data_IF_221095750552
#
_entry.id   IF_221095750552
#
_cell.length_a   1.000
_cell.length_b   1.000
_cell.length_c   1.000
_cell.angle_alpha   90.00
_cell.angle_beta   90.00
_cell.angle_gamma   90.00
#
_symmetry.space_group_name_H-M   'P 1'
#
loop_
_entity.id
_entity.type
_entity.pdbx_description
1 polymer ?
#
# COMPACT_ATOMS: atom_id res chain seq x y z
N UNK A 1 -4.32 -12.40 -3.64
CA UNK A 1 -3.22 -12.33 -2.98
C UNK A 1 -2.47 -13.74 -3.30
N UNK A 2 -1.40 -14.24 -3.83
CA UNK A 2 -0.58 -15.10 -3.24
C UNK A 2 0.65 -14.52 -3.15
N UNK A 3 1.66 -15.08 -2.10
CA UNK A 3 3.15 -14.38 -2.10
C UNK A 3 3.90 -14.64 -3.21
N UNK A 4 4.82 -13.58 -3.86
CA UNK A 4 5.78 -14.31 -4.77
C UNK A 4 4.88 -14.06 -6.47
N UNK A 5 3.79 -13.90 -6.56
CA UNK A 5 3.40 -13.59 -7.82
C UNK A 5 2.94 -12.27 -8.06
N UNK A 6 3.22 -11.67 -9.12
CA UNK A 6 2.49 -10.74 -9.64
C UNK A 6 1.17 -11.20 -10.64
N UNK A 7 0.26 -10.33 -10.49
CA UNK A 7 -0.80 -10.30 -10.75
C UNK A 7 -2.22 -9.12 -10.99
N UNK A 8 -3.05 -9.66 -11.18
CA UNK A 8 -4.45 -8.75 -11.26
C UNK A 8 -5.26 -8.99 -9.88
N UNK A 9 -5.36 -8.08 -9.09
CA UNK A 9 -6.89 -8.09 -8.34
C UNK A 9 -8.06 -7.23 -8.69
N UNK A 10 -9.14 -8.09 -8.72
CA UNK A 10 -10.36 -7.78 -9.70
C UNK A 10 -11.06 -7.23 -8.66
N UNK A 11 -11.66 -6.07 -8.42
CA UNK A 11 -12.73 -5.23 -7.91
C UNK A 11 -13.78 -5.43 -9.13
N UNK A 12 -14.92 -4.98 -8.08
CA UNK A 12 -16.34 -5.91 -8.41
C UNK A 12 -16.67 -4.51 -9.61
N UNK A 13 -17.29 -4.32 -10.94
CA UNK A 13 -16.86 -3.16 -11.46
C UNK A 13 -17.59 -1.82 -10.95
N UNK A 14 -18.89 -2.28 -9.70
CA UNK A 14 -19.13 -0.48 -8.97
C UNK A 14 -18.36 -0.19 -8.27
N UNK A 15 -16.94 -0.53 -7.85
CA UNK A 15 -15.89 0.00 -7.23
C UNK A 15 -15.75 1.11 -7.94
N UNK A 16 -15.85 2.27 -7.96
CA UNK A 16 -15.04 3.28 -8.71
C UNK A 16 -13.61 3.76 -8.07
N UNK A 17 -12.77 2.92 -7.39
CA UNK A 17 -11.40 3.08 -6.98
C UNK A 17 -11.33 4.11 -5.85
N UNK A 18 -12.59 4.41 -5.08
CA UNK A 18 -12.40 5.53 -4.45
C UNK A 18 -12.42 5.10 -3.12
N UNK A 19 -11.70 5.40 -2.70
CA UNK A 19 -11.02 4.78 -1.20
C UNK A 19 -10.74 6.38 0.07
N UNK A 20 -11.38 5.72 1.16
CA UNK A 20 -11.33 6.86 2.62
C UNK A 20 -10.31 7.18 2.53
N UNK A 21 -9.75 8.14 3.58
CA UNK A 21 -8.74 8.61 3.57
C UNK A 21 -9.02 8.97 5.39
N UNK A 22 -7.85 9.06 6.22
CA UNK A 22 -7.44 9.24 7.20
C UNK A 22 -6.23 9.51 7.77
N UNK A 23 -5.99 10.12 8.77
CA UNK A 23 -4.51 10.43 9.91
C UNK A 23 -4.28 9.11 10.51
N UNK A 24 -3.20 8.48 10.28
CA UNK A 24 -2.39 7.55 11.58
C UNK A 24 -2.52 7.51 12.52
N UNK A 25 -2.96 6.96 13.53
CA UNK A 25 -2.79 6.80 14.78
C UNK A 25 -2.52 5.60 15.08
N UNK A 26 -2.28 4.83 16.13
CA UNK A 26 -2.25 3.71 16.59
C UNK A 26 -3.13 2.86 16.67
N UNK A 27 -4.74 3.46 17.21
CA UNK A 27 -5.93 2.88 17.44
C UNK A 27 -6.06 2.55 15.63
N UNK A 28 -6.34 3.31 15.08
CA UNK A 28 -6.54 3.37 13.57
C UNK A 28 -5.94 2.21 12.71
N UNK A 29 -4.82 2.35 12.98
CA UNK A 29 -3.60 1.53 12.24
C UNK A 29 -3.26 0.00 12.98
N UNK A 30 -3.98 -0.16 14.11
CA UNK A 30 -3.91 -1.50 14.77
C UNK A 30 -5.64 -2.54 13.77
N UNK A 31 -5.75 -2.18 13.16
CA UNK A 31 -7.62 -2.28 12.64
C UNK A 31 -6.44 -3.13 11.41
N UNK A 32 -5.29 -2.78 10.62
CA UNK A 32 -4.43 -3.05 9.45
C UNK A 32 -2.86 -4.02 10.34
N UNK A 33 -3.23 -4.04 11.13
CA UNK A 33 -2.28 -4.70 12.27
C UNK A 33 -0.61 -3.55 12.20
N UNK A 34 -0.65 -3.12 11.99
CA UNK A 34 0.29 -1.89 11.53
C UNK A 34 0.01 -1.16 13.05
N UNK A 35 1.24 -0.11 13.35
CA UNK A 35 1.68 0.47 14.38
C UNK A 35 2.78 1.76 13.99
N UNK A 36 2.55 3.11 14.16
CA UNK A 36 3.34 3.92 14.48
C UNK A 36 4.52 3.37 15.88
N UNK A 37 5.76 4.01 15.33
CA UNK A 37 7.01 3.54 16.49
C UNK A 37 6.85 4.45 17.32
N UNK A 38 7.19 4.33 18.74
CA UNK A 38 6.54 4.83 20.04
C UNK A 38 8.14 4.99 20.85
N UNK A 39 8.08 5.56 21.98
CA UNK A 39 9.25 5.59 22.65
C UNK A 39 9.35 4.38 23.86
N UNK A 40 8.62 3.28 23.37
CA UNK A 40 8.41 2.26 23.84
C UNK A 40 9.25 1.37 23.13
N UNK A 41 10.63 0.22 23.84
CA UNK A 41 11.19 -0.71 23.66
C UNK A 41 10.59 -2.31 22.86
N UNK A 42 10.28 -1.67 21.47
CA UNK A 42 9.96 -3.59 20.86
C UNK A 42 11.06 -3.71 20.35
N UNK A 43 10.98 -4.97 20.47
CA UNK A 43 12.17 -5.95 19.35
C UNK A 43 10.56 -6.64 18.54
N UNK A 44 11.63 -6.37 17.47
CA UNK A 44 11.27 -7.10 16.59
C UNK A 44 12.00 -8.14 15.17
N UNK A 45 11.82 -9.26 14.68
CA UNK A 45 12.25 -10.14 14.00
C UNK A 45 12.83 -9.73 12.97
N UNK A 46 13.19 -9.46 12.18
CA UNK A 46 13.92 -9.38 10.76
C UNK A 46 14.05 -10.67 10.01
N UNK A 47 13.70 -11.39 9.51
CA UNK A 47 14.00 -12.85 8.59
C UNK A 47 14.88 -12.62 7.42
N UNK A 48 15.03 -11.51 6.99
CA UNK A 48 15.58 -11.01 5.76
C UNK A 48 16.59 -10.03 5.96
N UNK A 49 17.63 -9.92 5.05
CA UNK A 49 17.94 -9.04 5.29
C UNK A 49 17.71 -7.58 4.84
N UNK A 50 17.57 -6.51 5.13
CA UNK A 50 17.04 -5.41 5.27
C UNK A 50 17.91 -3.73 4.99
N UNK A 51 17.58 -3.27 3.81
CA UNK A 51 18.08 -1.90 3.81
C UNK A 51 17.52 -0.98 4.37
N UNK A 52 17.92 0.10 4.72
CA UNK A 52 17.62 1.64 4.94
C UNK A 52 17.87 2.67 4.01
N UNK A 53 17.16 3.21 3.01
CA UNK A 53 17.17 3.93 2.07
C UNK A 53 15.95 5.38 1.58
N UNK A 54 16.45 6.36 1.86
CA UNK A 54 15.50 6.98 1.28
C UNK A 54 15.31 7.58 -0.25
N UNK A 55 13.86 7.33 -0.56
CA UNK A 55 13.12 7.42 -1.75
C UNK A 55 12.76 8.83 -2.05
N UNK A 56 12.76 9.31 -2.79
CA UNK A 56 12.68 10.27 -3.19
C UNK A 56 11.33 10.71 -4.00
N UNK A 57 9.90 10.93 -3.86
CA UNK A 57 9.50 10.95 -4.92
C UNK A 57 9.16 12.52 -6.21
N UNK A 58 9.23 12.40 -7.08
CA UNK A 58 9.34 13.99 -7.75
C UNK A 58 8.04 14.58 -7.29
N UNK A 59 7.45 15.62 -7.58
CA UNK A 59 6.17 16.30 -7.29
C UNK A 59 4.90 15.67 -8.14
N UNK A 60 5.52 15.64 -9.72
CA UNK A 60 4.73 14.33 -10.56
C UNK A 60 4.69 13.56 -10.31
N UNK A 61 5.38 12.67 -9.88
CA UNK A 61 5.24 11.08 -9.50
C UNK A 61 4.34 10.25 -9.47
N UNK A 62 3.13 10.67 -8.90
CA UNK A 62 1.54 10.53 -8.95
C UNK A 62 0.88 10.66 -10.19
N UNK A 63 1.09 11.67 -10.50
CA UNK A 63 0.36 12.01 -11.70
C UNK A 63 1.02 11.28 -12.89
N UNK A 64 1.83 10.94 -13.08
CA UNK A 64 3.02 10.79 -14.04
C UNK A 64 2.48 8.47 -14.84
N UNK A 65 3.04 8.68 -13.30
CA UNK A 65 3.37 7.14 -12.88
C UNK A 65 2.02 6.23 -12.74
N UNK A 66 1.60 7.13 -11.92
CA UNK A 66 0.22 5.89 -11.21
C UNK A 66 -0.66 6.55 -11.83
N UNK A 67 -1.17 7.63 -12.28
CA UNK A 67 -2.32 8.20 -12.75
C UNK A 67 -2.64 7.38 -14.71
N UNK A 68 -1.16 8.17 -15.01
CA UNK A 68 -1.30 8.35 -16.94
C UNK A 68 -0.60 7.08 -16.92
N UNK A 69 -0.07 6.46 -16.88
CA UNK A 69 0.85 5.37 -16.63
C UNK A 69 -0.14 3.97 -16.29
N UNK A 70 -1.05 4.40 -15.58
CA UNK A 70 -2.05 3.15 -14.51
C UNK A 70 -1.02 2.57 -13.89
N UNK A 71 0.06 2.51 -13.29
CA UNK A 71 0.96 1.88 -12.84
C UNK A 71 0.66 1.64 -11.25
N UNK A 72 -0.89 1.92 -10.31
CA UNK A 72 -1.54 1.79 -8.98
C UNK A 72 -1.75 0.39 -8.81
N UNK A 73 -1.27 -0.16 -7.71
CA UNK A 73 -1.06 -1.34 -7.12
C UNK A 73 -1.52 -1.55 -6.14
N UNK A 74 -1.55 -2.81 -5.49
CA UNK A 74 -1.39 -3.05 -4.44
C UNK A 74 -0.49 -3.96 -4.03
N UNK A 75 0.13 -4.06 -2.64
CA UNK A 75 1.27 -5.29 -2.29
C UNK A 75 1.41 -5.92 -1.26
N UNK A 76 1.73 -7.27 -0.98
CA UNK A 76 1.96 -8.04 -0.15
C UNK A 76 3.08 -9.20 0.41
N UNK A 77 3.81 -8.87 1.03
CA UNK A 77 5.39 -9.93 0.88
C UNK A 77 5.45 -10.40 2.38
N UNK A 78 6.46 -10.93 2.37
CA UNK A 78 6.51 -11.94 3.64
C UNK A 78 7.70 -11.24 4.77
N UNK A 79 8.35 -9.51 4.25
CA UNK A 79 9.15 -9.45 4.89
C UNK A 79 8.33 -8.37 5.64
N UNK A 80 8.77 -7.79 6.81
CA UNK A 80 8.38 -6.29 7.29
C UNK A 80 8.71 -4.86 6.80
N UNK A 81 7.78 -3.83 6.82
CA UNK A 81 8.95 -2.50 6.59
C UNK A 81 9.00 -1.52 7.78
N UNK A 82 9.82 -0.60 7.42
CA UNK A 82 9.37 0.59 8.71
C UNK A 82 9.54 2.05 7.04
N UNK A 83 8.70 3.03 7.43
CA UNK A 83 8.18 3.93 6.38
C UNK A 83 7.87 4.73 7.58
N UNK A 84 8.57 6.07 6.84
CA UNK A 84 8.92 7.45 7.79
C UNK A 84 8.73 8.61 6.85
N UNK A 85 7.78 9.38 6.54
CA UNK A 85 7.72 10.87 5.62
C UNK A 85 8.76 11.46 6.51
N UNK A 86 9.45 12.16 5.30
CA UNK A 86 11.00 13.36 6.54
C UNK A 86 10.01 14.80 6.05
N UNK A 87 8.86 14.86 5.29
CA UNK A 87 8.73 16.39 4.60
C UNK A 87 6.99 15.80 4.94
N UNK A 88 6.36 17.18 5.62
CA UNK A 88 4.59 17.17 5.29
C UNK A 88 4.09 17.35 3.82
N UNK A 89 2.73 16.81 3.41
CA UNK A 89 2.56 16.38 1.69
C UNK A 89 3.07 15.23 1.56
N UNK A 90 3.01 14.18 2.50
CA UNK A 90 3.91 13.04 2.45
C UNK A 90 3.03 11.92 1.21
N UNK A 91 1.92 12.29 0.89
CA UNK A 91 0.98 10.71 0.10
C UNK A 91 -0.14 10.29 1.04
N UNK A 92 -0.49 9.55 0.33
CA UNK A 92 -1.14 8.52 0.85
C UNK A 92 -0.01 7.13 0.96
N UNK A 93 0.00 6.24 2.79
CA UNK A 93 0.32 5.05 2.44
C UNK A 93 -1.40 4.50 2.68
N UNK A 94 -1.46 3.60 1.60
CA UNK A 94 -2.85 2.86 1.71
C UNK A 94 -2.61 1.18 2.24
N UNK A 95 -3.10 1.28 3.50
CA UNK A 95 -3.50 -0.43 4.08
C UNK A 95 -5.04 -0.90 3.45
N UNK A 96 -4.88 -1.82 3.51
CA UNK A 96 -5.72 -3.32 2.99
C UNK A 96 -5.89 -4.39 4.17
N UNK A 97 -7.11 -4.90 4.41
CA UNK A 97 -7.20 -6.16 4.89
C UNK A 97 -8.82 -6.83 4.65
N UNK A 98 -8.54 -8.07 4.55
CA UNK A 98 -9.67 -8.72 4.21
C UNK A 98 -10.34 -9.19 5.84
N UNK A 99 -11.73 -8.77 5.79
CA UNK A 99 -12.77 -9.18 6.66
C UNK A 99 -13.28 -10.73 6.88
N UNK A 100 -13.33 -11.30 6.09
CA UNK A 100 -13.64 -12.51 6.11
C UNK A 100 -12.52 -14.09 5.03
N UNK A 101 -12.74 -14.99 5.88
CA UNK A 101 -12.34 -15.92 5.83
C UNK A 101 -11.32 -16.45 3.89
N UNK A 102 -12.79 -16.08 2.96
CA UNK A 102 -12.55 -16.30 1.66
C UNK A 102 -12.25 -15.24 0.97
N UNK A 103 -11.68 -13.73 1.58
CA UNK A 103 -11.40 -12.75 1.00
C UNK A 103 -12.30 -12.49 0.08
N UNK A 104 -13.42 -12.02 0.24
CA UNK A 104 -14.52 -11.69 -0.50
C UNK A 104 -14.71 -10.06 -0.43
N UNK A 105 -14.06 -9.63 0.53
CA UNK A 105 -14.24 -8.30 0.93
C UNK A 105 -13.13 -8.13 1.40
N UNK A 106 -12.60 -6.88 1.01
CA UNK A 106 -11.21 -6.21 1.14
C UNK A 106 -11.63 -4.49 1.47
N UNK A 107 -10.82 -4.71 2.96
CA UNK A 107 -11.41 -2.94 3.26
C UNK A 107 -10.01 -2.42 3.03
N UNK A 108 -10.30 -0.83 2.99
CA UNK A 108 -9.18 -0.16 2.07
C UNK A 108 -9.07 1.51 2.87
N UNK A 109 -7.91 1.79 3.40
CA UNK A 109 -7.31 3.15 4.08
C UNK A 109 -6.47 3.47 3.26
N UNK A 110 -6.39 4.89 2.68
CA UNK A 110 -5.76 5.64 1.97
C UNK A 110 -4.84 6.56 3.82
N UNK A 111 -3.64 6.50 4.49
CA UNK A 111 -3.52 6.72 5.74
C UNK A 111 -2.55 8.36 4.94
N UNK A 112 -2.54 9.21 5.95
CA UNK A 112 -1.86 10.54 5.96
C UNK A 112 -0.51 9.97 7.03
N UNK A 113 0.33 9.11 7.12
CA UNK A 113 1.71 9.40 8.39
C UNK A 113 2.13 10.55 8.38
N UNK A 114 2.06 10.80 10.18
CA UNK A 114 2.65 12.16 10.46
C UNK A 114 3.81 12.42 10.21
N UNK A 115 4.69 14.03 9.63
CA UNK A 115 5.87 13.96 9.20
C UNK A 115 6.50 13.18 10.66
N UNK A 116 8.02 13.01 10.54
CA UNK A 116 8.73 12.38 11.52
C UNK A 116 8.29 10.86 11.90
N UNK A 117 6.83 10.01 11.83
CA UNK A 117 6.74 9.67 12.62
C UNK A 117 6.71 8.19 11.87
N UNK A 118 7.67 6.91 12.06
CA UNK A 118 7.34 5.74 11.64
C UNK A 118 6.79 4.75 11.67
N UNK A 119 5.85 4.55 10.74
CA UNK A 119 5.02 3.33 10.34
C UNK A 119 6.22 2.43 10.15
N UNK A 120 5.37 0.91 11.17
CA UNK A 120 5.55 -0.02 11.05
C UNK A 120 4.64 -1.28 10.56
N UNK A 121 4.91 -1.53 8.89
CA UNK A 121 4.24 -2.75 8.72
C UNK A 121 4.58 -3.79 8.72
N UNK A 122 4.03 -5.10 9.73
CA UNK A 122 4.38 -6.33 9.40
C UNK A 122 4.72 -7.38 8.30
N UNK A 123 5.00 -8.52 8.20
CA UNK A 123 4.63 -9.03 7.26
C UNK A 123 3.25 -9.62 6.61
N UNK A 124 3.09 -9.72 5.71
CA UNK A 124 1.87 -9.78 5.03
C UNK A 124 0.56 -8.95 5.15
N UNK A 125 1.00 -8.00 5.68
CA UNK A 125 0.40 -6.93 5.44
C UNK A 125 -0.17 -6.46 3.57
N UNK A 126 -1.41 -6.19 3.18
CA UNK A 126 -1.80 -5.39 2.01
C UNK A 126 -1.69 -4.03 2.07
N UNK A 127 -0.72 -3.54 1.37
CA UNK A 127 -0.02 -2.29 1.41
C UNK A 127 0.02 -1.43 -0.07
N UNK A 128 -0.22 -0.56 0.08
CA UNK A 128 0.58 0.51 -1.24
C UNK A 128 1.38 1.89 -1.26
N UNK A 129 3.08 1.83 -1.52
CA UNK A 129 3.59 2.93 -1.87
C UNK A 129 3.64 3.80 -2.98
N UNK A 130 2.64 3.13 -3.69
CA UNK A 130 2.55 4.00 -5.17
C UNK A 130 1.63 5.68 -5.10
N UNK A 131 1.30 5.51 -4.12
CA UNK A 131 0.41 7.54 -3.56
C UNK A 131 1.55 8.19 -2.84
N UNK A 132 2.74 7.92 -2.80
CA UNK A 132 3.38 8.46 -1.86
C UNK A 132 4.08 9.46 -2.74
N UNK A 133 4.04 10.58 -1.90
CA UNK A 133 4.98 12.59 -1.88
C UNK A 133 6.03 12.40 -1.45
N UNK A 134 7.04 13.32 -1.99
CA UNK A 134 8.35 13.64 -1.35
C UNK A 134 9.14 12.98 -1.20
N UNK A 135 9.88 13.18 0.59
CA UNK A 135 10.90 11.84 0.86
C UNK A 135 10.90 11.01 2.20
N UNK A 136 10.20 9.75 1.64
CA UNK A 136 10.51 8.79 2.48
C UNK A 136 11.50 7.99 2.94
N UNK A 137 11.88 7.80 4.29
CA UNK A 137 12.89 6.80 4.65
C UNK A 137 12.54 5.45 4.93
N UNK A 138 12.63 4.24 4.41
CA UNK A 138 11.93 3.19 4.23
C UNK A 138 13.00 2.24 4.52
N UNK A 139 12.95 1.30 5.33
CA UNK A 139 13.96 0.03 5.63
C UNK A 139 12.90 -1.07 5.08
N UNK A 140 13.32 -1.55 3.91
CA UNK A 140 13.13 -3.19 3.70
C UNK A 140 13.90 -4.22 3.00
N UNK A 141 13.31 -5.22 2.92
CA UNK A 141 14.25 -6.54 2.08
C UNK A 141 14.55 -5.70 0.71
N UNK A 142 16.26 -6.11 1.12
CA UNK A 142 16.28 -5.96 -0.28
C UNK A 142 17.02 -7.75 -1.04
N UNK A 143 16.77 -8.87 -0.25
CA UNK A 143 16.82 -10.01 -0.74
C UNK A 143 15.82 -10.94 -0.97
N UNK A 144 14.35 -10.07 -0.52
CA UNK A 144 13.06 -10.68 -1.11
C UNK A 144 12.20 -10.23 -1.89
N UNK A 145 11.73 -10.73 -2.86
CA UNK A 145 10.93 -10.32 -3.79
C UNK A 145 9.29 -9.28 -3.63
N UNK A 146 9.49 -8.39 -4.13
CA UNK A 146 7.94 -7.59 -3.70
C UNK A 146 6.72 -8.06 -4.53
N UNK A 147 5.71 -8.35 -4.04
CA UNK A 147 4.36 -9.24 -4.67
C UNK A 147 3.67 -7.67 -5.10
N UNK A 148 3.51 -7.42 -6.11
CA UNK A 148 2.39 -6.43 -7.11
C UNK A 148 1.56 -6.76 -7.48
N UNK A 149 0.28 -6.30 -7.25
CA UNK A 149 -0.76 -6.64 -8.21
C UNK A 149 -1.85 -5.07 -8.22
N UNK A 150 -1.66 -5.57 -9.70
CA UNK A 150 -2.00 -4.45 -10.46
C UNK A 150 -3.94 -4.07 -10.49
N UNK A 151 -4.44 -3.05 -10.14
CA UNK A 151 -5.65 -2.74 -9.85
C UNK A 151 -6.56 -3.01 -11.34
N UNK A 152 -7.78 -3.84 -11.16
CA UNK A 152 -8.17 -4.13 -12.34
C UNK A 152 -10.02 -4.47 -12.28
N UNK A 153 -11.05 -3.74 -13.14
CA UNK A 153 -12.66 -3.96 -13.21
C UNK A 153 -12.31 -5.14 -14.56
N UNK A 154 -13.39 -6.41 -14.24
CA UNK A 154 -13.69 -7.84 -15.15
C UNK A 154 -15.21 -6.82 -16.33
N UNK A 155 -14.48 -6.69 -17.12
CA UNK A 155 -15.54 -6.55 -17.86
C UNK A 155 -15.79 -7.99 -19.01
N UNK A 156 -17.25 -7.73 -19.53
CA UNK A 156 -17.26 -8.77 -20.56
C UNK A 156 -17.83 -8.51 -22.05
N UNK A 157 -17.09 -7.98 -22.79
CA UNK A 157 -17.16 -7.46 -24.10
C UNK A 157 -17.32 -8.17 -25.28
N UNK A 158 -18.51 -8.23 -25.97
CA UNK A 158 -18.75 -9.33 -27.30
C UNK A 158 -18.32 -10.63 -27.14
N UNK A 159 -18.60 -11.25 -25.50
CA UNK A 159 -18.48 -12.75 -25.51
C UNK A 159 -17.17 -12.81 -24.78
N UNK A 160 -15.82 -11.77 -25.02
CA UNK A 160 -14.73 -11.93 -24.45
C UNK A 160 -14.27 -11.19 -22.74
N UNK A 161 -13.65 -11.98 -22.03
CA UNK A 161 -13.18 -11.62 -20.42
C UNK A 161 -11.86 -10.61 -21.25
N UNK A 162 -12.52 -9.23 -20.72
CA UNK A 162 -11.69 -7.82 -20.70
C UNK A 162 -10.94 -7.33 -19.52
N UNK A 163 -10.00 -6.89 -18.94
CA UNK A 163 -9.62 -6.48 -17.83
C UNK A 163 -8.87 -4.90 -18.29
N UNK A 164 -10.10 -3.79 -17.37
CA UNK A 164 -9.55 -2.63 -17.16
C UNK A 164 -8.89 -2.39 -16.13
N UNK A 165 -7.68 -1.48 -16.42
CA UNK A 165 -7.02 -1.12 -15.01
C UNK A 165 -7.67 -0.09 -14.43
N UNK A 166 -7.52 0.81 -13.17
CA UNK A 166 -7.58 1.80 -12.65
C UNK A 166 -6.58 2.05 -11.60
N UNK A 167 -7.01 2.93 -11.02
CA UNK A 167 -5.84 3.81 -9.64
C UNK A 167 -7.04 4.04 -8.78
N UNK A 168 -6.35 4.18 -7.45
CA UNK A 168 -7.51 4.48 -6.27
C UNK A 168 -7.15 6.31 -6.33
N UNK A 169 -9.03 7.03 -5.81
CA UNK A 169 -9.09 8.28 -5.88
C UNK A 169 -9.39 8.00 -4.16
N UNK A 170 -9.29 9.20 -3.74
CA UNK A 170 -9.16 9.50 -2.22
C UNK A 170 -9.92 10.33 -1.29
N UNK A 171 -11.09 9.88 -0.71
CA UNK A 171 -11.82 11.04 -0.15
C UNK A 171 -12.11 11.23 1.28
N UNK A 172 -12.26 12.03 1.48
CA UNK A 172 -11.82 13.61 2.01
C UNK A 172 -13.40 13.09 2.90
#
# INVERSE_FOLDING_TARGET
FQPNVSGMCVFPPEFGGRIPVDIATNEHLSYYGCCLASSAQTKVSLFHRHCLQDFVYKENYVQDYVKNDGHGGLEKHSFAHLDCPLGDNSGYFILGRFVDKNNSELHLTGFHIPTKHTLYVPPLTIHSNDYLKGTWRTMLSDEASIDHVSLTHHHRLNGHDTYEHFTFEFVQ
#
